data_IF_378997990563
#
_entry.id   IF_378997990563
#
_cell.length_a   1.000
_cell.length_b   1.000
_cell.length_c   1.000
_cell.angle_alpha   90.00
_cell.angle_beta   90.00
_cell.angle_gamma   90.00
#
_symmetry.space_group_name_H-M   'P 1'
#
loop_
_entity.id
_entity.type
_entity.pdbx_description
1 polymer ?
#
# COMPACT_ATOMS: atom_id res chain seq x y z
N UNK A 1 -8.39 24.25 -15.81
CA UNK A 1 -7.56 24.04 -16.70
C UNK A 1 -7.53 22.79 -16.98
N UNK A 2 -6.88 22.28 -18.00
CA UNK A 2 -6.99 21.11 -18.14
C UNK A 2 -5.52 20.57 -18.79
N UNK A 3 -4.65 20.01 -18.01
CA UNK A 3 -3.28 19.71 -18.44
C UNK A 3 -3.27 17.76 -18.70
N UNK A 4 -2.48 17.48 -19.79
CA UNK A 4 -2.02 16.84 -20.38
C UNK A 4 -0.72 16.14 -20.27
N UNK A 5 -0.84 14.80 -19.89
CA UNK A 5 0.53 13.79 -19.40
C UNK A 5 0.80 12.26 -20.10
N UNK A 6 1.83 12.93 -20.74
CA UNK A 6 2.05 11.57 -22.28
C UNK A 6 3.79 10.76 -21.65
N UNK A 7 3.82 9.35 -21.89
CA UNK A 7 5.17 8.99 -21.61
C UNK A 7 6.24 10.20 -22.28
N UNK A 8 5.53 10.74 -23.47
CA UNK A 8 6.26 11.13 -24.83
C UNK A 8 6.19 12.40 -24.82
N UNK A 9 5.96 13.09 -23.46
CA UNK A 9 5.88 14.42 -23.90
C UNK A 9 6.87 15.06 -23.08
N UNK A 10 6.98 16.30 -22.24
CA UNK A 10 7.80 16.96 -21.84
C UNK A 10 7.74 18.02 -20.89
N UNK A 11 8.49 17.38 -19.97
CA UNK A 11 8.35 18.57 -18.51
C UNK A 11 8.66 20.13 -18.83
N UNK A 12 9.35 20.63 -19.59
CA UNK A 12 9.30 21.86 -20.00
C UNK A 12 8.36 22.21 -21.15
N UNK A 13 7.30 21.26 -21.27
CA UNK A 13 6.01 21.72 -22.48
C UNK A 13 5.23 22.71 -21.01
N UNK A 14 4.23 23.37 -22.44
CA UNK A 14 2.91 24.40 -21.56
C UNK A 14 2.32 23.19 -20.53
N UNK A 15 1.56 21.93 -21.09
CA UNK A 15 1.18 20.88 -20.30
C UNK A 15 -0.32 21.07 -20.98
N UNK A 16 -0.56 21.47 -21.91
CA UNK A 16 -1.59 21.21 -23.20
C UNK A 16 -1.40 19.66 -24.04
N UNK A 17 -2.58 19.77 -24.64
CA UNK A 17 -2.88 18.26 -25.15
C UNK A 17 -1.96 18.09 -26.52
N UNK A 18 -1.47 19.30 -27.11
CA UNK A 18 -0.41 19.52 -28.19
C UNK A 18 0.68 19.28 -27.39
N UNK A 19 1.15 19.38 -26.41
CA UNK A 19 2.11 19.67 -25.52
C UNK A 19 1.98 19.37 -24.15
N UNK A 20 1.98 18.21 -24.40
CA UNK A 20 1.70 17.16 -22.70
C UNK A 20 3.19 17.38 -21.70
N UNK A 21 2.92 17.10 -20.49
CA UNK A 21 3.69 16.70 -19.72
C UNK A 21 4.79 15.27 -19.60
N UNK A 22 5.58 15.10 -19.38
CA UNK A 22 6.30 13.78 -19.76
C UNK A 22 6.20 13.10 -17.80
N UNK A 23 5.43 13.85 -17.28
CA UNK A 23 5.47 12.96 -15.41
C UNK A 23 4.09 13.67 -15.17
N UNK A 24 3.42 12.85 -14.24
CA UNK A 24 2.25 13.40 -13.47
C UNK A 24 2.68 13.95 -12.30
N UNK A 25 4.04 13.85 -11.86
CA UNK A 25 4.57 14.54 -10.64
C UNK A 25 4.83 16.13 -11.44
N UNK A 26 5.05 16.10 -12.59
CA UNK A 26 5.19 17.84 -13.28
C UNK A 26 3.48 18.56 -13.07
N UNK A 27 2.69 17.87 -13.52
CA UNK A 27 1.64 18.42 -13.76
C UNK A 27 0.82 18.25 -11.97
N UNK A 28 1.28 17.56 -11.34
CA UNK A 28 0.84 17.67 -9.87
C UNK A 28 1.57 19.13 -9.39
N UNK A 29 2.91 19.81 -9.53
CA UNK A 29 2.97 20.89 -9.52
C UNK A 29 2.55 21.88 -9.92
N UNK A 30 1.77 21.83 -11.15
CA UNK A 30 1.24 22.99 -11.95
C UNK A 30 0.28 23.30 -11.50
N UNK A 31 -0.90 22.34 -11.16
CA UNK A 31 -2.23 22.09 -11.02
C UNK A 31 -3.00 22.97 -9.92
N UNK A 32 -3.76 23.67 -10.67
CA UNK A 32 -4.90 24.36 -9.09
C UNK A 32 -6.07 23.74 -8.57
N UNK A 33 -6.27 24.68 -7.91
CA UNK A 33 -7.93 24.14 -7.30
C UNK A 33 -9.18 24.44 -9.07
N UNK A 34 -9.55 23.56 -9.14
CA UNK A 34 -10.49 23.42 -10.20
C UNK A 34 -10.12 22.87 -11.47
N UNK A 35 -8.54 22.46 -11.53
CA UNK A 35 -7.75 21.96 -12.64
C UNK A 35 -8.18 20.34 -12.56
N UNK A 36 -7.84 20.15 -13.86
CA UNK A 36 -8.36 18.36 -14.53
C UNK A 36 -6.59 18.57 -14.63
N UNK A 37 -6.30 17.08 -14.53
CA UNK A 37 -5.08 16.83 -14.68
C UNK A 37 -4.95 15.07 -15.72
N UNK A 38 -5.23 15.19 -17.02
CA UNK A 38 -5.62 13.81 -17.58
C UNK A 38 -4.47 12.82 -18.62
N UNK A 39 -4.41 11.91 -17.66
CA UNK A 39 -3.22 11.23 -18.02
C UNK A 39 -3.52 10.23 -18.43
N UNK A 40 -2.67 10.15 -19.84
CA UNK A 40 -2.72 8.78 -21.05
C UNK A 40 -1.97 7.82 -21.29
N UNK A 41 -2.42 6.87 -21.25
CA UNK A 41 -2.00 5.07 -21.38
C UNK A 41 -0.47 4.96 -21.21
N UNK A 42 -0.12 4.40 -20.54
CA UNK A 42 1.48 4.28 -20.36
C UNK A 42 1.74 3.82 -18.87
N UNK A 43 3.03 3.68 -18.78
CA UNK A 43 4.01 3.46 -17.27
C UNK A 43 4.44 4.47 -16.85
N UNK A 44 4.13 5.04 -15.54
CA UNK A 44 4.88 6.44 -14.92
C UNK A 44 5.33 5.71 -13.57
N UNK A 45 6.80 5.52 -13.89
CA UNK A 45 7.61 4.97 -12.32
C UNK A 45 7.94 6.58 -12.04
N UNK A 46 7.06 6.72 -11.05
CA UNK A 46 7.51 7.99 -10.09
C UNK A 46 6.85 8.02 -8.83
N UNK A 47 6.48 8.77 -7.89
CA UNK A 47 6.33 8.93 -6.63
C UNK A 47 5.21 10.36 -6.51
N UNK A 48 3.88 10.40 -6.82
CA UNK A 48 3.22 11.81 -7.57
C UNK A 48 3.01 12.09 -6.04
N UNK A 49 3.51 13.34 -5.60
CA UNK A 49 3.43 14.34 -4.59
C UNK A 49 2.69 15.51 -5.15
N UNK A 50 1.37 15.63 -4.78
CA UNK A 50 0.62 17.14 -4.61
C UNK A 50 0.93 18.12 -3.84
N UNK A 51 1.40 19.47 -5.15
CA UNK A 51 1.59 20.62 -4.29
C UNK A 51 0.54 21.05 -3.85
N UNK A 52 -0.72 20.73 -4.37
CA UNK A 52 -1.80 21.56 -3.94
C UNK A 52 -3.31 20.52 -3.74
N UNK A 53 -3.70 21.38 -2.80
CA UNK A 53 -5.26 20.46 -2.80
C UNK A 53 -6.53 21.45 -3.66
N UNK A 54 -7.78 21.12 -3.85
CA UNK A 54 -8.68 21.78 -4.01
C UNK A 54 -9.20 22.83 -2.74
N UNK A 55 -10.00 23.98 -3.05
CA UNK A 55 -10.80 24.62 -2.00
C UNK A 55 -12.48 24.09 -1.76
N UNK A 56 -13.25 23.34 -2.09
CA UNK A 56 -14.29 23.07 -1.95
C UNK A 56 -14.49 21.69 -3.13
N UNK A 57 -15.70 21.41 -2.73
CA UNK A 57 -16.63 20.25 -3.50
C UNK A 57 -16.51 20.37 -5.09
N UNK A 58 -16.23 21.78 -5.08
CA UNK A 58 -16.57 22.29 -6.70
C UNK A 58 -15.55 22.67 -7.15
N UNK A 59 -14.47 23.03 -6.44
CA UNK A 59 -13.25 23.21 -6.97
C UNK A 59 -11.82 22.46 -6.79
N UNK A 60 -12.42 21.03 -6.74
CA UNK A 60 -11.64 19.75 -6.66
C UNK A 60 -10.07 20.16 -7.83
N UNK A 61 -9.01 19.55 -7.33
CA UNK A 61 -8.51 19.19 -8.51
C UNK A 61 -8.53 17.74 -8.53
N UNK A 62 -8.51 17.26 -9.89
CA UNK A 62 -8.93 16.08 -10.57
C UNK A 62 -7.93 15.58 -11.20
N UNK A 63 -7.54 14.35 -10.77
CA UNK A 63 -6.41 13.00 -11.86
C UNK A 63 -7.17 12.13 -11.96
N UNK A 64 -7.25 11.76 -13.41
CA UNK A 64 -7.71 10.72 -14.80
C UNK A 64 -7.32 10.37 -15.73
N UNK A 65 -7.30 9.42 -15.37
CA UNK A 65 -7.18 8.58 -16.79
C UNK A 65 -7.51 9.19 -17.99
N UNK A 66 -7.04 8.89 -19.00
CA UNK A 66 -7.64 9.70 -20.43
C UNK A 66 -8.59 8.61 -20.73
N UNK A 67 -9.60 9.29 -21.41
CA UNK A 67 -11.17 8.49 -21.69
C UNK A 67 -10.90 7.42 -22.66
N UNK A 68 -11.74 6.81 -22.65
CA UNK A 68 -11.08 5.74 -23.92
C UNK A 68 -10.11 5.19 -24.37
N UNK A 69 -8.98 5.33 -23.12
CA UNK A 69 -7.08 4.43 -23.81
C UNK A 69 -7.07 3.60 -22.28
N UNK A 70 -6.12 2.87 -22.45
CA UNK A 70 -5.69 2.03 -21.66
C UNK A 70 -5.62 2.89 -20.32
N UNK A 71 -6.11 2.31 -19.14
CA UNK A 71 -5.44 2.86 -17.73
C UNK A 71 -4.65 3.37 -17.65
N UNK A 72 -3.66 4.46 -17.66
CA UNK A 72 -2.35 4.85 -16.96
C UNK A 72 -2.02 4.43 -15.75
N UNK A 73 -0.83 3.43 -15.59
CA UNK A 73 -0.48 2.80 -14.44
C UNK A 73 1.14 3.75 -13.67
N UNK A 74 0.85 3.46 -12.57
CA UNK A 74 1.80 4.06 -11.73
C UNK A 74 2.61 3.12 -10.64
N UNK A 75 3.77 2.99 -11.12
CA UNK A 75 4.59 1.94 -10.54
C UNK A 75 5.79 2.57 -9.25
N UNK A 76 5.63 2.29 -8.24
CA UNK A 76 6.74 2.13 -7.30
C UNK A 76 7.61 1.38 -6.95
N UNK A 77 8.21 0.58 -8.53
CA UNK A 77 9.51 -0.18 -8.96
C UNK A 77 10.38 0.74 -10.63
N UNK A 78 11.19 0.16 -10.57
CA UNK A 78 11.81 -0.12 -11.35
C UNK A 78 12.08 -1.43 -12.45
N UNK A 79 12.46 -1.16 -13.52
CA UNK A 79 12.84 -2.48 -14.59
C UNK A 79 14.54 -2.28 -14.36
N UNK A 80 14.36 -3.54 -13.91
CA UNK A 80 16.07 -4.06 -13.76
C UNK A 80 16.84 -5.25 -15.04
N UNK A 81 17.43 -4.51 -15.70
CA UNK A 81 18.38 -5.43 -16.49
C UNK A 81 20.03 -5.68 -16.40
N UNK A 82 20.50 -6.91 -16.64
CA UNK A 82 22.10 -6.97 -16.60
C UNK A 82 22.37 -7.93 -15.45
N UNK A 83 21.62 -8.86 -15.68
CA UNK A 83 21.30 -10.16 -14.70
C UNK A 83 22.30 -11.30 -15.11
N UNK A 84 23.01 -11.53 -14.30
CA UNK A 84 23.67 -12.73 -14.36
C UNK A 84 23.92 -14.24 -13.93
N UNK A 85 23.45 -15.40 -14.50
CA UNK A 85 23.21 -16.58 -14.03
C UNK A 85 24.43 -16.75 -13.16
N UNK A 86 24.68 -17.31 -11.81
CA UNK A 86 25.61 -18.17 -10.76
C UNK A 86 25.97 -19.51 -11.60
N UNK A 87 27.22 -19.76 -12.31
CA UNK A 87 27.74 -20.56 -12.25
C UNK A 87 27.63 -21.72 -11.81
N UNK A 88 27.15 -21.93 -10.22
CA UNK A 88 27.24 -23.06 -9.76
C UNK A 88 26.07 -23.45 -9.28
N UNK A 89 25.14 -22.47 -9.63
CA UNK A 89 23.39 -22.63 -8.86
C UNK A 89 22.70 -22.26 -9.91
N UNK A 90 22.26 -23.00 -10.97
CA UNK A 90 21.02 -23.01 -11.98
C UNK A 90 19.88 -22.46 -11.26
N UNK A 91 19.16 -21.33 -12.21
CA UNK A 91 18.25 -20.22 -11.61
C UNK A 91 18.53 -19.31 -11.37
N UNK A 92 19.30 -19.51 -10.70
CA UNK A 92 19.62 -18.21 -9.44
C UNK A 92 20.61 -17.21 -10.43
N UNK A 93 20.31 -15.67 -10.33
CA UNK A 93 20.65 -14.86 -11.13
C UNK A 93 21.13 -13.78 -10.39
N UNK A 94 22.03 -13.10 -10.36
CA UNK A 94 22.71 -11.61 -9.43
C UNK A 94 22.53 -10.58 -10.67
N UNK A 95 22.02 -9.37 -9.97
CA UNK A 95 22.48 -7.91 -10.27
C UNK A 95 23.11 -6.40 -9.11
N UNK A 96 23.81 -6.21 -10.14
CA UNK A 96 24.39 -5.61 -8.77
C UNK A 96 23.69 -3.79 -9.34
N UNK A 97 22.56 -3.18 -8.10
CA UNK A 97 22.32 -1.83 -8.45
C UNK A 97 23.07 -0.90 -7.65
N UNK A 98 23.36 0.32 -8.22
CA UNK A 98 23.44 1.26 -7.73
C UNK A 98 22.60 2.81 -7.08
N UNK A 99 23.40 2.89 -5.82
CA UNK A 99 22.40 3.53 -4.80
C UNK A 99 21.69 4.56 -4.57
N UNK A 100 22.18 4.79 -6.27
CA UNK A 100 21.53 6.43 -6.93
C UNK A 100 20.18 6.25 -7.30
N UNK A 101 19.93 5.14 -7.30
CA UNK A 101 18.61 5.01 -7.97
C UNK A 101 17.36 5.29 -7.05
N UNK A 102 18.07 4.61 -5.64
CA UNK A 102 16.63 4.96 -4.35
C UNK A 102 16.92 6.33 -3.98
N UNK A 103 16.10 7.36 -3.86
CA UNK A 103 16.07 8.78 -3.82
C UNK A 103 15.60 9.28 -2.57
N UNK A 104 14.74 8.46 -1.82
CA UNK A 104 14.19 8.57 -0.65
C UNK A 104 15.27 7.95 0.56
N UNK A 105 14.87 6.48 0.07
CA UNK A 105 15.61 5.43 1.26
C UNK A 105 15.59 4.37 0.53
N UNK A 106 16.36 3.21 0.37
CA UNK A 106 16.84 2.06 0.11
C UNK A 106 15.80 1.45 0.73
N UNK A 107 15.16 0.64 0.30
CA UNK A 107 13.90 -0.18 0.78
C UNK A 107 15.11 -1.73 1.02
N UNK A 108 16.14 -2.26 0.45
CA UNK A 108 16.59 -3.37 0.60
C UNK A 108 17.46 -3.16 1.55
N UNK A 109 17.55 -2.22 2.33
CA UNK A 109 18.33 -2.03 3.43
C UNK A 109 17.31 -1.67 4.42
N UNK A 110 16.34 -1.18 4.33
CA UNK A 110 15.28 -1.01 5.08
C UNK A 110 14.62 -2.10 6.20
N UNK A 111 14.36 -2.69 7.32
CA UNK A 111 13.87 -3.40 7.89
C UNK A 111 12.51 -3.38 8.18
N UNK A 112 11.42 -4.03 7.85
CA UNK A 112 10.28 -4.21 8.57
C UNK A 112 10.33 -3.84 9.82
N UNK A 113 9.51 -3.01 10.23
CA UNK A 113 9.76 -2.67 11.78
C UNK A 113 8.46 -1.35 11.59
N UNK A 114 7.76 -2.21 13.03
CA UNK A 114 6.71 -0.94 13.82
C UNK A 114 6.11 -1.79 14.89
N UNK A 115 5.05 -1.19 15.49
CA UNK A 115 4.21 -1.27 16.83
C UNK A 115 3.33 -2.53 16.36
N UNK A 116 2.98 -3.73 17.27
CA UNK A 116 2.28 -4.58 16.85
C UNK A 116 2.46 -5.68 15.90
N UNK A 117 3.70 -5.74 15.31
CA UNK A 117 4.30 -6.32 14.45
C UNK A 117 4.84 -7.44 14.66
N UNK A 118 3.94 -8.76 13.99
CA UNK A 118 4.61 -10.27 14.19
C UNK A 118 5.29 -10.39 13.50
N UNK A 119 6.79 -11.05 13.59
CA UNK A 119 7.52 -12.28 12.62
C UNK A 119 7.08 -13.38 12.80
N UNK A 120 7.16 -14.48 11.44
CA UNK A 120 7.36 -16.02 12.05
C UNK A 120 8.20 -16.01 12.90
N UNK A 121 7.52 -16.78 13.35
CA UNK A 121 8.82 -17.15 14.51
C UNK A 121 8.57 -16.49 15.71
N UNK A 122 8.17 -15.30 15.40
CA UNK A 122 8.14 -13.99 17.25
C UNK A 122 9.54 -13.54 17.20
N UNK A 123 10.03 -12.91 16.26
CA UNK A 123 11.29 -12.03 16.24
C UNK A 123 12.81 -13.09 16.60
N UNK A 124 12.61 -14.05 16.12
CA UNK A 124 13.55 -14.73 15.93
C UNK A 124 14.24 -15.55 14.85
N UNK A 125 13.11 -14.96 13.61
CA UNK A 125 13.73 -14.67 12.28
C UNK A 125 14.71 -13.64 12.19
N UNK A 126 15.66 -13.66 11.71
CA UNK A 126 16.45 -12.63 10.72
C UNK A 126 15.52 -11.30 10.17
N UNK A 127 16.06 -10.34 10.37
CA UNK A 127 14.98 -8.82 9.69
C UNK A 127 15.16 -8.99 8.65
N UNK A 128 13.38 -9.00 7.78
CA UNK A 128 13.27 -8.87 6.54
C UNK A 128 13.27 -7.33 5.96
N UNK A 129 13.24 -7.51 4.78
CA UNK A 129 13.38 -5.73 4.18
C UNK A 129 12.03 -5.41 3.74
N UNK A 130 11.68 -4.32 2.91
CA UNK A 130 10.66 -3.41 2.80
C UNK A 130 10.80 -3.50 1.06
N UNK A 131 11.93 -4.13 0.54
CA UNK A 131 12.63 -4.23 -0.74
C UNK A 131 11.62 -5.64 -1.16
N UNK A 132 10.89 -5.30 -2.53
CA UNK A 132 10.65 -6.81 -3.33
C UNK A 132 11.04 -6.86 -5.25
N UNK A 133 10.98 -7.93 -5.23
CA UNK A 133 11.37 -8.22 -6.60
C UNK A 133 10.34 -8.97 -7.37
N UNK A 134 9.83 -8.58 -8.91
CA UNK A 134 8.68 -8.72 -9.13
C UNK A 134 9.42 -9.66 -10.75
N UNK A 135 8.37 -10.41 -11.06
CA UNK A 135 8.93 -11.24 -12.54
C UNK A 135 7.40 -11.55 -12.67
N UNK A 136 7.52 -10.59 -14.12
CA UNK A 136 6.19 -10.72 -15.32
C UNK A 136 4.80 -9.92 -13.84
N UNK A 137 5.34 -8.92 -13.16
CA UNK A 137 4.61 -8.21 -12.14
C UNK A 137 4.19 -8.99 -11.22
N UNK A 138 4.83 -10.57 -10.50
CA UNK A 138 4.33 -11.37 -9.24
C UNK A 138 5.51 -11.19 -8.52
N UNK A 139 5.39 -10.94 -7.49
CA UNK A 139 6.15 -10.80 -6.62
C UNK A 139 7.30 -11.95 -5.70
N UNK A 140 8.34 -11.97 -5.90
CA UNK A 140 9.08 -13.14 -4.94
C UNK A 140 9.06 -13.13 -3.30
N UNK A 141 9.46 -13.63 -2.84
CA UNK A 141 9.11 -14.15 -1.69
C UNK A 141 11.23 -13.88 -1.13
N UNK A 142 11.31 -12.53 -0.25
CA UNK A 142 12.46 -12.50 0.52
C UNK A 142 12.94 -14.08 1.27
N UNK A 143 14.50 -14.35 0.85
CA UNK A 143 14.85 -15.49 1.98
C UNK A 143 16.03 -14.23 2.55
N UNK A 144 16.29 -14.51 4.03
CA UNK A 144 17.16 -14.10 4.69
C UNK A 144 18.22 -14.47 4.96
N UNK A 145 18.28 -15.76 4.13
CA UNK A 145 19.81 -16.45 3.34
C UNK A 145 20.22 -16.35 2.10
N UNK A 146 21.63 -16.46 1.72
CA UNK A 146 21.93 -17.04 0.09
C UNK A 146 21.57 -18.16 -0.19
N UNK A 147 22.03 -19.10 0.85
CA UNK A 147 21.40 -20.58 0.96
C UNK A 147 20.21 -20.82 0.86
N UNK A 148 18.85 -19.98 0.85
CA UNK A 148 17.91 -20.15 1.11
C UNK A 148 17.53 -19.83 -0.37
N UNK A 149 18.25 -19.22 -1.85
CA UNK A 149 17.70 -18.77 -2.70
C UNK A 149 18.85 -20.03 -3.60
N UNK A 150 19.65 -20.67 -3.07
CA UNK A 150 20.12 -21.53 -4.00
C UNK A 150 19.24 -22.84 -3.74
N UNK A 151 19.18 -22.93 -2.70
CA UNK A 151 17.79 -24.46 -2.74
C UNK A 151 16.54 -23.78 -2.21
N UNK A 152 15.30 -23.18 -2.89
CA UNK A 152 14.38 -22.18 -2.01
C UNK A 152 13.51 -23.74 -2.10
N UNK A 153 12.82 -24.09 -0.63
CA UNK A 153 11.83 -24.74 -0.30
C UNK A 153 10.81 -24.51 -0.15
N UNK A 154 9.61 -25.19 -1.11
CA UNK A 154 8.33 -24.80 -1.38
C UNK A 154 7.63 -25.13 0.49
N UNK A 155 7.05 -23.64 0.50
CA UNK A 155 5.70 -23.62 1.78
C UNK A 155 4.49 -24.01 0.95
N UNK A 156 4.06 -25.09 1.58
CA UNK A 156 2.55 -25.53 1.43
C UNK A 156 1.42 -25.17 2.23
N UNK A 157 1.70 -24.96 3.40
CA UNK A 157 1.08 -24.20 4.53
C UNK A 157 1.55 -23.46 5.22
N UNK A 158 0.59 -22.34 5.70
CA UNK A 158 0.86 -21.38 7.19
C UNK A 158 -0.30 -21.54 7.96
N UNK A 159 0.03 -20.42 8.82
CA UNK A 159 -0.59 -20.88 10.17
C UNK A 159 -1.81 -19.27 9.95
N UNK A 160 -2.54 -18.97 10.53
CA UNK A 160 -3.22 -17.68 10.25
C UNK A 160 -2.83 -17.64 12.37
N UNK A 161 -2.49 -16.41 12.33
CA UNK A 161 -1.56 -15.47 13.11
C UNK A 161 -2.00 -15.43 14.78
N UNK A 162 -3.56 -15.38 14.73
CA UNK A 162 -4.34 -14.92 15.89
C UNK A 162 -5.13 -16.72 15.80
N UNK A 163 -6.02 -16.89 14.91
CA UNK A 163 -6.20 -18.39 15.43
C UNK A 163 -5.56 -19.54 15.58
N UNK A 164 -4.47 -19.54 15.55
CA UNK A 164 -3.32 -20.68 15.23
C UNK A 164 -4.04 -22.25 14.45
N UNK A 165 -4.65 -21.74 13.09
CA UNK A 165 -5.20 -22.53 12.14
C UNK A 165 -4.44 -22.70 11.27
N UNK A 166 -4.02 -24.11 10.16
CA UNK A 166 -3.62 -24.12 8.98
C UNK A 166 -4.24 -23.50 8.25
N UNK A 167 -3.19 -22.53 7.26
CA UNK A 167 -4.16 -21.93 6.11
C UNK A 167 -2.99 -22.32 4.82
N UNK A 168 -3.47 -23.00 3.75
CA UNK A 168 -2.99 -23.33 2.78
C UNK A 168 -2.75 -22.67 1.89
N UNK A 169 -1.37 -22.61 1.47
CA UNK A 169 -0.97 -21.50 0.61
C UNK A 169 -1.38 -21.71 -0.89
N UNK A 170 -1.76 -20.47 -1.48
CA UNK A 170 -2.98 -20.49 -2.49
C UNK A 170 -2.02 -20.68 -3.90
N UNK A 171 -0.52 -20.61 -3.42
CA UNK A 171 0.34 -21.04 -5.02
C UNK A 171 1.27 -21.72 -4.11
N UNK A 172 1.66 -22.72 -4.21
CA UNK A 172 3.09 -23.62 -3.43
C UNK A 172 4.22 -23.23 -4.20
N UNK A 173 4.01 -23.68 -5.55
CA UNK A 173 5.05 -23.51 -6.51
C UNK A 173 5.75 -21.60 -6.72
N UNK A 174 5.07 -21.12 -6.51
CA UNK A 174 5.36 -19.65 -6.24
C UNK A 174 6.07 -19.56 -5.13
N UNK A 175 6.11 -19.95 -3.91
CA UNK A 175 7.30 -20.05 -2.70
C UNK A 175 8.17 -20.52 -3.49
N UNK A 176 8.73 -20.80 -4.07
CA UNK A 176 10.21 -21.06 -4.64
C UNK A 176 11.23 -20.04 -5.18
N UNK A 177 9.94 -18.55 -5.69
CA UNK A 177 10.73 -17.91 -6.21
C UNK A 177 11.20 -16.59 -5.05
N UNK A 178 12.51 -16.49 -4.93
CA UNK A 178 12.85 -16.09 -3.60
C UNK A 178 13.97 -15.22 -3.79
N UNK A 179 14.47 -14.22 -3.36
CA UNK A 179 15.31 -13.12 -3.10
C UNK A 179 16.18 -12.77 -1.98
N UNK A 180 17.32 -12.37 -2.34
CA UNK A 180 18.08 -11.90 -0.79
C UNK A 180 18.97 -10.88 -1.61
N UNK A 181 18.98 -9.48 -0.29
CA UNK A 181 20.16 -8.81 -0.79
C UNK A 181 20.91 -8.33 0.03
N UNK A 182 22.16 -7.91 -0.75
CA UNK A 182 23.04 -7.42 0.74
C UNK A 182 23.41 -5.71 0.04
N UNK A 183 23.72 -5.06 0.93
CA UNK A 183 23.98 -3.75 0.78
C UNK A 183 24.81 -2.89 1.27
N UNK A 184 25.92 -2.47 0.15
CA UNK A 184 27.27 -2.29 0.82
C UNK A 184 26.92 -0.16 1.01
N UNK A 185 26.97 0.28 1.71
CA UNK A 185 26.65 1.52 1.67
C UNK A 185 28.11 2.44 1.53
N UNK A 186 29.53 1.76 1.92
CA UNK A 186 30.77 2.29 1.42
C UNK A 186 30.87 2.27 0.04
N UNK A 187 30.29 1.31 -0.52
CA UNK A 187 30.62 1.29 -1.88
C UNK A 187 29.11 2.03 -2.88
N UNK A 188 27.92 2.32 -2.33
CA UNK A 188 26.84 2.69 -2.52
C UNK A 188 26.44 2.16 -3.80
N UNK A 189 26.49 0.96 -2.81
CA UNK A 189 25.60 -1.10 -3.88
C UNK A 189 24.65 -1.64 -3.30
N UNK A 190 24.15 -2.16 -4.25
CA UNK A 190 23.34 -3.23 -3.34
C UNK A 190 22.67 -4.26 -4.67
N UNK A 191 23.30 -5.57 -4.14
CA UNK A 191 22.87 -6.44 -4.66
C UNK A 191 22.25 -7.40 -4.36
N UNK A 192 21.57 -7.91 -5.07
CA UNK A 192 20.45 -8.67 -5.42
C UNK A 192 20.73 -9.98 -5.53
N UNK A 193 20.40 -11.27 -5.29
CA UNK A 193 20.48 -12.70 -5.94
C UNK A 193 18.88 -13.00 -5.25
N UNK A 194 18.35 -14.06 -6.92
CA UNK A 194 17.27 -14.09 -7.39
C UNK A 194 16.72 -15.50 -7.71
N UNK A 195 16.05 -16.15 -7.45
CA UNK A 195 15.87 -17.49 -7.81
C UNK A 195 14.69 -17.56 -9.11
N UNK A 196 14.66 -17.63 -10.09
CA UNK A 196 14.10 -17.06 -11.50
C UNK A 196 13.20 -18.68 -11.84
N UNK A 197 13.73 -19.81 -11.15
CA UNK A 197 12.71 -20.94 -11.30
C UNK A 197 13.01 -21.54 -12.60
N UNK A 198 13.99 -21.04 -13.88
CA UNK A 198 14.31 -21.56 -15.04
C UNK A 198 13.78 -20.18 -16.15
N UNK A 199 13.34 -19.26 -15.66
CA UNK A 199 13.10 -17.62 -16.39
C UNK A 199 14.32 -17.32 -16.91
N UNK A 200 14.83 -16.57 -17.63
CA UNK A 200 15.83 -15.33 -18.22
C UNK A 200 15.23 -14.17 -17.89
N UNK A 201 16.02 -13.70 -16.95
CA UNK A 201 15.62 -12.66 -16.29
C UNK A 201 15.69 -11.22 -17.14
N UNK A 202 16.58 -11.44 -18.28
CA UNK A 202 16.87 -9.99 -18.99
C UNK A 202 15.90 -10.45 -20.16
N UNK A 203 15.14 -12.00 -20.72
CA UNK A 203 14.09 -11.71 -21.32
C UNK A 203 12.82 -11.52 -20.96
N UNK A 204 12.85 -11.42 -19.79
CA UNK A 204 11.07 -11.40 -19.06
C UNK A 204 11.44 -10.01 -18.48
N UNK A 205 10.13 -9.22 -17.90
CA UNK A 205 10.21 -8.23 -17.22
C UNK A 205 10.45 -8.23 -15.54
N UNK A 206 11.44 -8.26 -15.10
CA UNK A 206 12.14 -7.81 -13.92
C UNK A 206 11.94 -6.87 -13.50
N UNK A 207 11.26 -6.37 -12.24
CA UNK A 207 11.17 -5.03 -11.51
C UNK A 207 11.61 -5.04 -10.20
N UNK A 208 12.17 -3.99 -10.07
CA UNK A 208 12.23 -4.50 -8.29
C UNK A 208 11.35 -2.88 -7.14
N UNK A 209 11.23 -2.95 -6.47
CA UNK A 209 10.42 -1.64 -5.14
C UNK A 209 12.11 -1.01 -5.09
N UNK A 210 11.30 0.61 -5.53
CA UNK A 210 11.81 1.76 -4.99
C UNK A 210 11.41 2.73 -4.26
N UNK A 211 10.18 2.50 -4.60
CA UNK A 211 8.99 3.74 -3.98
C UNK A 211 8.30 3.60 -3.04
N UNK A 212 8.30 4.19 -1.55
CA UNK A 212 7.18 3.95 -0.78
C UNK A 212 5.71 4.05 -1.36
N UNK A 213 5.21 4.95 -1.77
CA UNK A 213 4.06 5.29 -3.06
C UNK A 213 4.16 5.90 -4.03
N UNK A 214 3.09 5.68 -4.87
CA UNK A 214 2.55 5.97 -5.93
C UNK A 214 1.91 7.69 -6.06
N UNK A 215 1.24 7.79 -5.06
CA UNK A 215 0.27 8.74 -5.29
C UNK A 215 0.05 9.66 -3.18
N UNK A 216 0.49 10.22 -2.87
CA UNK A 216 0.67 10.69 -1.17
C UNK A 216 1.20 11.85 -1.28
N UNK A 217 0.54 13.10 -0.96
CA UNK A 217 0.90 14.27 -0.47
C UNK A 217 2.03 14.03 0.79
N UNK A 218 3.09 14.90 0.75
CA UNK A 218 4.05 14.92 1.63
C UNK A 218 3.59 15.98 2.73
N UNK A 219 2.38 16.87 2.70
CA UNK A 219 2.25 17.84 3.55
C UNK A 219 0.94 17.54 3.58
N UNK A 220 0.41 18.00 4.96
CA UNK A 220 -1.28 18.10 5.54
C UNK A 220 -1.90 19.13 4.89
N UNK A 221 -3.01 19.09 5.05
CA UNK A 221 -4.10 19.59 4.20
C UNK A 221 -4.09 19.91 3.07
N UNK A 222 -3.81 18.81 1.91
CA UNK A 222 -3.80 19.17 0.97
C UNK A 222 -5.01 18.13 0.46
N UNK A 223 -6.37 18.85 0.36
CA UNK A 223 -7.35 18.87 0.66
C UNK A 223 -8.15 18.17 -0.59
N UNK A 224 -9.87 18.00 -1.01
CA UNK A 224 -10.22 17.92 -2.17
C UNK A 224 -9.70 17.59 -3.64
N UNK A 225 -8.98 16.53 -3.43
CA UNK A 225 -8.49 15.75 -4.66
C UNK A 225 -9.44 14.39 -4.65
N UNK A 226 -9.18 14.43 -6.31
CA UNK A 226 -9.91 13.17 -7.37
C UNK A 226 -8.71 12.17 -8.14
N UNK A 227 -9.01 11.07 -7.32
CA UNK A 227 -7.64 10.56 -8.13
C UNK A 227 -8.73 8.75 -8.80
N UNK A 228 -8.82 8.92 -9.77
CA UNK A 228 -9.45 8.00 -10.76
C UNK A 228 -8.91 7.47 -12.38
N UNK A 229 -9.44 6.36 -12.23
CA UNK A 229 -9.27 5.50 -13.72
C UNK A 229 -7.75 5.28 -13.86
N UNK A 230 -6.77 4.85 -12.99
CA UNK A 230 -5.41 4.21 -12.38
C UNK A 230 -5.19 3.10 -12.44
N UNK A 231 -4.35 2.45 -12.80
CA UNK A 231 -3.63 1.61 -12.13
C UNK A 231 -3.08 1.91 -11.33
N UNK A 232 -2.36 1.23 -9.83
CA UNK A 232 -1.41 1.75 -9.22
C UNK A 232 -0.98 0.36 -8.59
N UNK A 233 0.47 0.07 -8.57
CA UNK A 233 1.39 -1.29 -8.24
C UNK A 233 2.88 -1.24 -7.83
N UNK A 234 3.16 -1.91 -6.67
CA UNK A 234 4.84 -2.17 -6.18
C UNK A 234 5.38 -1.04 -5.74
N UNK A 235 3.97 -0.40 -4.67
CA UNK A 235 4.65 0.65 -3.46
C UNK A 235 5.00 -0.36 -2.36
N UNK A 236 6.26 0.19 -1.82
CA UNK A 236 7.28 -0.15 -0.87
C UNK A 236 6.80 0.63 0.43
N UNK A 237 5.83 0.81 0.82
CA UNK A 237 5.23 1.35 1.90
C UNK A 237 5.83 0.94 3.50
N UNK A 238 5.57 1.45 4.77
CA UNK A 238 6.12 0.41 5.78
C UNK A 238 4.44 -0.54 6.43
N UNK A 239 5.15 -0.75 7.65
CA UNK A 239 4.01 -1.36 8.03
C UNK A 239 2.98 -0.27 9.57
N UNK A 240 1.77 -0.69 9.08
CA UNK A 240 1.00 0.85 9.17
C UNK A 240 0.05 0.64 10.53
N UNK A 241 0.94 0.23 11.69
CA UNK A 241 0.25 0.22 13.27
C UNK A 241 -1.08 1.82 13.57
N UNK A 242 -1.78 1.60 14.34
CA UNK A 242 -2.31 3.05 14.92
C UNK A 242 -1.38 4.16 15.51
N UNK A 243 -0.13 4.04 15.59
CA UNK A 243 0.48 4.18 16.75
C UNK A 243 1.90 4.90 15.50
N UNK A 244 1.62 4.84 13.93
CA UNK A 244 2.82 5.83 13.26
C UNK A 244 2.15 6.33 12.40
N UNK A 245 2.90 6.81 11.38
CA UNK A 245 2.22 7.42 10.35
C UNK A 245 1.65 6.55 9.37
N UNK A 246 0.89 6.72 8.83
CA UNK A 246 0.27 5.09 8.19
C UNK A 246 0.44 5.51 6.50
N UNK A 247 1.29 4.67 5.96
CA UNK A 247 1.86 4.83 4.57
C UNK A 247 0.88 4.13 3.80
N UNK A 248 0.18 4.75 2.46
CA UNK A 248 -0.38 3.81 1.87
C UNK A 248 0.04 3.75 0.13
N UNK A 249 0.26 3.33 -0.71
CA UNK A 249 0.37 3.16 -1.88
C UNK A 249 -0.32 4.46 -2.75
N UNK A 250 -1.69 5.25 -2.00
CA UNK A 250 -2.15 5.95 -2.84
C UNK A 250 -3.03 6.62 -1.27
N UNK A 251 -3.23 7.41 -1.36
CA UNK A 251 -3.59 8.69 0.36
C UNK A 251 -3.29 9.98 0.35
N UNK A 252 -4.59 10.39 1.20
CA UNK A 252 -4.58 11.89 1.61
C UNK A 252 -3.55 12.09 2.34
N UNK A 253 -2.78 11.30 3.28
CA UNK A 253 -2.32 11.30 4.44
C UNK A 253 -2.67 12.19 5.92
N UNK A 254 -2.82 13.74 6.05
CA UNK A 254 -3.33 14.41 6.67
C UNK A 254 -4.13 15.36 5.91
N UNK A 255 -5.40 15.17 5.62
CA UNK A 255 -6.63 16.23 4.93
C UNK A 255 -7.95 15.77 4.94
N UNK A 256 -8.53 16.54 4.20
CA UNK A 256 -10.16 15.88 4.20
C UNK A 256 -10.73 16.12 2.36
N UNK A 257 -11.91 15.15 2.46
CA UNK A 257 -12.51 15.44 1.26
C UNK A 257 -11.74 14.66 0.21
N UNK A 258 -11.02 13.51 -0.18
CA UNK A 258 -10.51 13.25 -1.31
C UNK A 258 -11.25 12.35 -1.35
N UNK A 259 -11.31 12.29 -2.91
CA UNK A 259 -12.14 10.65 -4.13
C UNK A 259 -10.91 10.15 -4.47
N UNK A 260 -11.37 9.15 -3.80
CA UNK A 260 -10.11 7.16 -4.33
C UNK A 260 -11.40 6.55 -4.98
N UNK A 261 -11.60 6.56 -6.29
CA UNK A 261 -12.15 6.31 -7.36
C UNK A 261 -12.00 4.87 -8.71
N UNK A 262 -13.05 4.13 -8.66
CA UNK A 262 -12.75 3.59 -10.44
C UNK A 262 -11.22 3.16 -10.55
N UNK A 263 -10.39 3.29 -9.57
CA UNK A 263 -8.75 2.49 -10.03
C UNK A 263 -8.55 0.94 -9.72
N UNK A 264 -7.55 0.61 -10.09
CA UNK A 264 -7.20 -1.14 -9.79
C UNK A 264 -5.51 -0.79 -8.82
N UNK A 265 -5.73 -0.85 -7.77
CA UNK A 265 -4.84 -1.24 -6.47
C UNK A 265 -4.16 -2.18 -6.74
N UNK A 266 -2.92 -2.61 -6.67
CA UNK A 266 -2.53 -4.00 -6.32
C UNK A 266 -1.09 -4.15 -5.86
N UNK A 267 -0.73 -5.14 -5.23
CA UNK A 267 1.36 -5.71 -4.92
C UNK A 267 1.73 -4.41 -4.40
N UNK A 268 0.65 -4.27 -3.20
CA UNK A 268 1.49 -3.20 -2.37
C UNK A 268 2.26 -3.79 -1.49
N UNK A 269 3.32 -3.65 -0.74
CA UNK A 269 4.21 -4.48 -0.06
C UNK A 269 3.52 -4.36 1.70
N UNK A 270 3.06 -3.30 1.61
CA UNK A 270 1.85 -3.68 3.03
C UNK A 270 0.42 -3.04 2.74
N UNK A 271 0.02 -1.56 2.63
CA UNK A 271 -1.09 -0.88 2.24
C UNK A 271 -1.71 -0.29 1.02
N UNK A 272 -2.36 -0.87 0.24
CA UNK A 272 -2.86 0.22 -0.82
C UNK A 272 -3.12 1.49 -0.36
N UNK A 273 -4.34 1.41 0.02
CA UNK A 273 -4.95 3.08 0.61
C UNK A 273 -4.93 3.47 1.91
N UNK A 274 -4.23 4.54 2.06
CA UNK A 274 -4.00 4.92 3.63
C UNK A 274 -5.26 6.32 3.79
N UNK A 275 -5.84 5.94 4.25
CA UNK A 275 -6.79 7.34 4.75
C UNK A 275 -5.91 8.30 6.19
N UNK A 276 -4.71 7.67 6.76
CA UNK A 276 -4.33 8.72 7.35
C UNK A 276 -4.26 8.07 8.74
N UNK A 277 -2.85 8.34 9.34
CA UNK A 277 -2.55 9.03 10.53
C UNK A 277 -1.41 9.49 9.96
N UNK A 278 -1.04 10.72 10.86
CA UNK A 278 0.34 11.15 10.43
C UNK A 278 1.44 11.32 11.17
N UNK A 279 2.68 12.07 10.80
CA UNK A 279 3.68 11.51 12.09
C UNK A 279 3.57 12.34 13.03
N UNK A 280 3.32 13.49 13.05
CA UNK A 280 3.68 14.20 14.54
C UNK A 280 3.06 13.93 15.37
N UNK A 281 1.55 12.91 15.68
CA UNK A 281 1.00 12.52 16.60
C UNK A 281 1.22 11.16 16.95
N UNK A 282 2.40 10.80 16.71
CA UNK A 282 3.65 9.53 17.23
C UNK A 282 4.08 8.73 15.93
N UNK A 283 5.38 7.99 16.10
CA UNK A 283 5.61 7.16 15.62
C UNK A 283 6.20 5.76 15.81
N UNK A 284 5.69 4.41 15.83
CA UNK A 284 5.83 3.54 16.83
C UNK A 284 7.21 3.67 17.59
N UNK A 285 6.55 4.56 18.40
CA UNK A 285 7.77 4.94 20.09
C UNK A 285 7.48 3.85 20.89
N UNK A 286 6.51 3.02 20.96
CA UNK A 286 6.70 1.98 21.60
C UNK A 286 7.80 0.56 21.53
N UNK A 287 7.81 0.55 20.14
CA UNK A 287 9.20 -0.74 19.82
C UNK A 287 10.53 0.30 19.54
N UNK A 288 10.30 1.77 19.65
CA UNK A 288 11.48 2.50 19.47
C UNK A 288 11.89 2.34 21.03
N UNK A 289 11.38 2.79 22.04
CA UNK A 289 11.48 3.32 23.13
C UNK A 289 11.39 2.44 24.57
N UNK A 290 10.29 1.59 24.08
CA UNK A 290 9.69 0.24 25.16
C UNK A 290 9.34 0.92 26.62
N UNK A 291 9.16 2.42 26.66
CA UNK A 291 9.10 3.18 27.54
C UNK A 291 7.67 2.74 28.18
N UNK A 292 6.30 3.04 27.19
CA UNK A 292 5.03 2.77 27.31
C UNK A 292 4.43 2.13 26.39
N UNK A 293 3.28 1.30 26.56
CA UNK A 293 2.89 0.13 26.41
C UNK A 293 2.42 0.85 24.50
N UNK A 294 1.81 -0.31 23.63
CA UNK A 294 1.24 0.62 22.38
C UNK A 294 0.18 1.27 22.46
N UNK A 295 -0.80 0.37 23.59
CA UNK A 295 -1.95 0.94 23.72
C UNK A 295 -1.78 2.58 24.36
N UNK A 296 -0.81 2.88 25.26
CA UNK A 296 -0.60 4.09 26.16
C UNK A 296 -0.34 5.01 25.02
N UNK A 297 0.46 4.30 23.85
CA UNK A 297 0.93 5.66 22.20
C UNK A 297 -0.13 6.25 21.65
N UNK A 298 -0.95 4.77 21.44
CA UNK A 298 -2.42 5.05 20.65
C UNK A 298 -3.17 5.96 21.44
N UNK A 299 -3.11 6.17 22.27
CA UNK A 299 -3.96 7.20 23.28
C UNK A 299 -3.79 8.59 23.25
N UNK A 300 -2.40 8.52 23.38
CA UNK A 300 -1.91 9.34 23.30
C UNK A 300 -1.61 10.27 21.90
N UNK A 301 -1.75 9.35 20.58
CA UNK A 301 -1.88 9.65 19.74
C UNK A 301 -3.44 10.61 18.80
N UNK A 302 -4.26 10.17 20.00
CA UNK A 302 -5.45 10.72 19.68
C UNK A 302 -5.74 12.00 20.23
N UNK A 303 -5.31 12.40 21.24
CA UNK A 303 -4.52 13.51 21.92
C UNK A 303 -4.03 14.50 21.47
N UNK A 304 -2.82 14.33 20.42
CA UNK A 304 -2.01 14.71 19.83
C UNK A 304 -3.01 15.21 18.60
N UNK A 305 -3.57 14.78 18.19
CA UNK A 305 -4.08 14.97 16.99
C UNK A 305 -5.25 15.85 17.34
N UNK A 306 -6.07 16.17 18.07
CA UNK A 306 -6.75 17.26 18.06
C UNK A 306 -5.95 18.57 18.92
N UNK A 307 -5.00 18.42 19.22
CA UNK A 307 -4.16 19.65 18.55
C UNK A 307 -3.72 20.41 17.33
N UNK A 308 -3.96 19.05 16.30
CA UNK A 308 -3.40 19.46 15.18
C UNK A 308 -4.52 19.50 14.24
N UNK A 309 -5.84 19.69 14.53
CA UNK A 309 -7.41 19.71 14.01
C UNK A 309 -7.91 18.64 13.27
N UNK A 310 -7.58 17.52 14.57
CA UNK A 310 -9.03 16.36 13.67
C UNK A 310 -10.35 16.83 14.51
N UNK A 311 -10.71 17.49 13.35
CA UNK A 311 -12.16 17.97 13.94
C UNK A 311 -12.94 17.15 12.11
N UNK A 312 -14.42 17.45 12.31
CA UNK A 312 -15.35 16.71 11.28
C UNK A 312 -15.17 18.31 10.59
N UNK A 313 -15.07 18.12 8.90
CA UNK A 313 -14.62 19.15 7.86
C UNK A 313 -13.17 19.13 8.06
N UNK A 314 -12.27 18.96 8.75
CA UNK A 314 -11.10 19.43 8.42
C UNK A 314 -9.79 18.13 8.06
N UNK A 315 -10.43 17.13 8.55
CA UNK A 315 -9.57 15.72 8.68
C UNK A 315 -10.93 14.54 8.39
N UNK A 316 -10.29 13.78 7.41
CA UNK A 316 -11.49 12.81 7.31
C UNK A 316 -12.50 13.12 5.79
N UNK A 317 -13.74 12.64 5.96
CA UNK A 317 -14.68 12.77 5.06
C UNK A 317 -13.96 12.14 3.42
N UNK A 318 -13.22 11.55 3.42
CA UNK A 318 -12.92 10.79 2.41
C UNK A 318 -14.17 9.71 1.46
N UNK A 319 -13.84 9.93 0.17
CA UNK A 319 -14.79 8.74 -0.58
C UNK A 319 -13.78 7.60 -1.25
N UNK A 320 -13.76 6.45 -0.79
CA UNK A 320 -13.04 5.29 -1.04
C UNK A 320 -14.27 4.60 -2.60
N UNK A 321 -14.51 3.96 -3.69
CA UNK A 321 -14.95 3.60 -4.25
C UNK A 321 -14.94 3.03 -5.47
N UNK A 322 -15.63 1.82 -5.69
CA UNK A 322 -15.44 1.18 -7.15
C UNK A 322 -14.08 0.87 -7.58
N UNK A 323 -13.15 0.83 -6.40
CA UNK A 323 -11.84 0.60 -6.51
C UNK A 323 -11.83 -1.20 -6.80
N UNK A 324 -10.65 -1.91 -7.38
CA UNK A 324 -10.65 -3.40 -7.48
C UNK A 324 -9.00 -3.15 -6.51
N UNK A 325 -8.93 -3.57 -5.20
CA UNK A 325 -8.20 -3.58 -4.06
C UNK A 325 -7.12 -5.07 -4.45
N UNK A 326 -6.31 -5.43 -4.68
CA UNK A 326 -5.48 -7.01 -4.19
C UNK A 326 -3.93 -7.11 -4.05
N UNK A 327 -3.54 -8.46 -3.41
CA UNK A 327 -2.14 -9.02 -3.48
C UNK A 327 -1.26 -7.45 -2.50
N UNK A 328 -2.17 -7.17 -1.45
CA UNK A 328 -1.59 -6.58 -1.16
C UNK A 328 -0.81 -6.97 0.75
N UNK A 329 -0.30 -6.76 0.94
CA UNK A 329 0.86 -7.69 2.07
C UNK A 329 0.09 -7.43 3.51
N UNK A 330 -0.21 -6.14 3.85
CA UNK A 330 -1.01 -5.66 4.64
C UNK A 330 -2.61 -5.52 5.05
N UNK A 331 -2.64 -4.30 4.54
CA UNK A 331 -4.48 -4.03 4.44
C UNK A 331 -4.83 -3.34 2.83
N UNK A 332 -5.85 -3.83 2.44
CA UNK A 332 -6.06 -3.05 1.35
C UNK A 332 -6.41 -1.56 1.48
N UNK A 333 -7.26 -1.11 2.43
CA UNK A 333 -7.60 0.05 3.25
C UNK A 333 -7.54 -0.01 4.89
N UNK A 334 -6.25 1.41 5.01
CA UNK A 334 -6.01 1.54 6.61
C UNK A 334 -6.53 2.70 6.58
N UNK A 335 -6.71 3.01 8.28
CA UNK A 335 -6.54 4.54 8.96
C UNK A 335 -7.13 4.20 9.92
N UNK A 336 -6.75 5.36 10.66
CA UNK A 336 -6.49 5.87 11.90
C UNK A 336 -6.65 7.21 11.74
N UNK A 337 -8.25 7.90 12.99
CA UNK A 337 -8.65 9.21 12.55
C UNK A 337 -9.16 9.48 11.55
N UNK A 338 -8.45 9.39 10.38
CA UNK A 338 -8.66 9.98 9.09
C UNK A 338 -9.40 8.88 8.01
N UNK A 339 -9.83 8.04 8.98
CA UNK A 339 -10.85 7.29 8.39
C UNK A 339 -12.07 7.76 9.08
N UNK A 340 -12.37 8.71 9.46
CA UNK A 340 -13.92 9.33 10.65
C UNK A 340 -14.21 10.21 8.88
N UNK A 341 -15.61 10.02 9.37
CA UNK A 341 -16.82 10.38 8.32
C UNK A 341 -16.66 10.42 6.89
N UNK A 342 -16.10 9.00 6.56
CA UNK A 342 -15.57 8.41 5.50
C UNK A 342 -17.37 7.79 4.53
N UNK A 343 -16.91 7.59 3.33
CA UNK A 343 -18.17 6.34 2.55
C UNK A 343 -16.71 5.37 2.00
N UNK A 344 -16.98 4.39 2.35
CA UNK A 344 -16.07 3.13 1.68
C UNK A 344 -17.22 2.18 0.86
N UNK A 345 -17.41 2.35 -0.17
CA UNK A 345 -18.38 2.30 -1.23
C UNK A 345 -18.20 1.14 -1.91
N UNK A 346 -18.50 0.09 -2.43
CA UNK A 346 -18.50 -0.77 -3.81
C UNK A 346 -17.00 -1.01 -4.11
N UNK A 347 -16.29 -1.08 -3.20
CA UNK A 347 -15.01 -1.90 -3.55
C UNK A 347 -14.95 -3.24 -3.79
N UNK A 348 -14.14 -3.76 -4.74
CA UNK A 348 -13.73 -5.36 -4.78
C UNK A 348 -12.11 -5.11 -3.70
N UNK A 349 -12.11 -5.81 -2.65
CA UNK A 349 -11.41 -6.24 -1.66
C UNK A 349 -10.78 -7.82 -1.83
N UNK A 350 -9.61 -8.10 -2.07
CA UNK A 350 -9.48 -9.72 -2.23
C UNK A 350 -8.08 -9.49 -2.41
N UNK A 351 -7.59 -11.05 -1.86
CA UNK A 351 -6.17 -11.35 -1.23
C UNK A 351 -5.37 -11.07 -0.98
N UNK A 352 -5.69 -10.57 0.22
CA UNK A 352 -5.27 -9.22 1.18
C UNK A 352 -3.83 -9.98 2.34
N UNK A 353 -3.14 -10.19 2.64
CA UNK A 353 -2.67 -10.81 3.37
C UNK A 353 -2.06 -11.93 3.28
N UNK A 354 -2.34 -12.70 2.59
CA UNK A 354 -1.95 -14.05 1.77
C UNK A 354 -0.22 -14.84 1.82
N UNK A 355 0.49 -13.77 1.05
CA UNK A 355 1.64 -14.07 1.17
C UNK A 355 2.38 -14.29 2.68
N UNK A 356 1.90 -13.62 3.22
CA UNK A 356 2.28 -13.74 5.03
C UNK A 356 3.55 -14.07 5.47
N UNK A 357 4.63 -13.37 4.72
CA UNK A 357 6.08 -12.85 4.67
C UNK A 357 6.06 -12.17 6.35
N UNK A 358 5.21 -11.63 6.06
CA UNK A 358 4.91 -10.68 8.02
C UNK A 358 3.71 -11.00 8.25
N UNK A 359 3.63 -10.74 9.26
CA UNK A 359 2.22 -10.23 9.46
C UNK A 359 1.68 -10.13 11.27
N UNK A 360 1.05 -9.54 11.97
CA UNK A 360 1.03 -9.06 12.95
C UNK A 360 -0.74 -8.46 13.54
N UNK A 361 -0.96 -7.96 14.39
CA UNK A 361 -2.25 -7.45 14.85
C UNK A 361 -2.97 -6.07 14.11
N UNK A 362 -2.59 -5.83 12.93
CA UNK A 362 -2.94 -4.89 12.13
C UNK A 362 -3.24 -5.43 10.59
N UNK A 363 -3.85 -6.58 10.41
CA UNK A 363 -4.31 -6.96 9.09
C UNK A 363 -5.28 -6.94 8.87
N UNK A 364 -6.02 -6.73 7.75
CA UNK A 364 -7.11 -6.54 7.55
C UNK A 364 -7.35 -6.57 5.63
N UNK A 365 -8.34 -6.94 5.12
CA UNK A 365 -8.67 -6.20 3.66
C UNK A 365 -9.53 -4.89 4.05
N UNK A 366 -9.90 -4.26 5.15
CA UNK A 366 -10.56 -2.84 5.65
C UNK A 366 -9.84 -2.79 6.97
N UNK A 367 -9.20 -2.43 7.54
CA UNK A 367 -8.76 -2.06 9.02
C UNK A 367 -8.51 -0.59 9.11
N UNK A 368 -9.81 -0.25 10.23
CA UNK A 368 -9.86 1.11 10.78
C UNK A 368 -10.20 1.46 12.66
N UNK A 369 -9.32 2.10 13.07
CA UNK A 369 -9.11 3.11 14.49
C UNK A 369 -9.61 4.06 13.85
N UNK A 370 -10.65 4.65 14.96
CA UNK A 370 -11.27 5.60 15.13
C UNK A 370 -12.36 6.33 13.74
N UNK A 371 -12.63 4.96 13.81
CA UNK A 371 -13.69 5.34 12.30
C UNK A 371 -14.92 5.74 13.10
N UNK A 372 -15.30 7.01 12.90
CA UNK A 372 -16.86 7.70 13.74
C UNK A 372 -17.16 7.96 12.75
N UNK A 373 -18.69 8.01 12.38
CA UNK A 373 -19.64 8.25 11.58
C UNK A 373 -19.12 7.79 10.30
N UNK A 374 -18.71 6.69 10.04
CA UNK A 374 -18.44 6.29 8.52
C UNK A 374 -19.24 5.19 7.69
N UNK A 375 -19.47 5.25 6.95
CA UNK A 375 -20.07 4.65 6.19
C UNK A 375 -19.10 3.12 4.94
N UNK A 376 -19.71 1.72 5.33
CA UNK A 376 -18.71 0.87 5.10
C UNK A 376 -19.97 -0.02 4.70
N UNK A 377 -20.13 -0.04 2.93
CA UNK A 377 -21.37 -0.36 2.03
C UNK A 377 -21.21 -0.91 1.06
N UNK A 378 -21.82 -1.96 0.61
CA UNK A 378 -21.94 -3.05 -0.89
C UNK A 378 -20.36 -3.23 -1.01
N UNK A 379 -19.66 -3.39 -0.28
CA UNK A 379 -18.37 -4.07 -0.66
C UNK A 379 -18.78 -5.38 -1.07
N UNK A 380 -17.44 -5.76 -1.61
CA UNK A 380 -17.31 -7.43 -1.86
C UNK A 380 -15.76 -7.66 -1.50
N UNK A 381 -15.58 -7.98 -0.56
CA UNK A 381 -14.22 -9.13 0.35
C UNK A 381 -14.33 -10.25 0.32
N UNK A 382 -13.18 -10.95 -0.31
CA UNK A 382 -12.98 -12.29 -0.04
C UNK A 382 -11.59 -12.56 -0.20
N UNK A 383 -11.28 -13.68 0.15
CA UNK A 383 -9.25 -14.25 0.25
C UNK A 383 -8.83 -13.52 1.06
N UNK A 384 -9.03 -13.47 1.97
CA UNK A 384 -8.36 -11.97 2.83
C UNK A 384 -7.85 -12.55 4.38
N UNK A 385 -6.72 -12.81 4.94
CA UNK A 385 -6.51 -12.98 6.09
C UNK A 385 -7.58 -12.96 7.26
N UNK A 386 -8.26 -11.24 7.38
CA UNK A 386 -9.04 -10.85 7.95
C UNK A 386 -10.00 -10.06 6.75
N UNK A 387 -11.16 -10.33 6.43
CA UNK A 387 -12.05 -9.08 5.55
C UNK A 387 -11.93 -7.97 5.89
N UNK A 388 -12.62 -7.10 7.18
CA UNK A 388 -12.44 -6.54 8.22
C UNK A 388 -12.59 -6.49 9.34
N UNK A 389 -11.34 -5.22 9.61
CA UNK A 389 -11.59 -4.98 11.25
C UNK A 389 -11.51 -3.77 11.42
N UNK A 390 -12.80 -3.58 12.31
CA UNK A 390 -13.22 -2.23 13.09
C UNK A 390 -12.53 -2.24 14.98
N UNK A 391 -11.32 -1.85 14.76
CA UNK A 391 -10.16 -1.97 15.97
C UNK A 391 -10.84 -0.19 16.79
N UNK A 392 -10.06 -0.16 17.88
CA UNK A 392 -10.86 1.03 18.72
C UNK A 392 -11.57 2.08 18.53
N UNK A 393 -11.85 2.74 19.33
CA UNK A 393 -12.67 3.89 19.05
C UNK A 393 -13.71 4.14 17.94
N UNK A 394 -13.76 3.01 17.07
CA UNK A 394 -15.21 3.05 16.32
C UNK A 394 -16.60 3.63 16.66
N UNK A 395 -17.02 4.64 16.11
CA UNK A 395 -18.35 4.91 16.41
C UNK A 395 -19.23 5.36 15.57
N UNK A 396 -20.54 5.16 15.78
CA UNK A 396 -21.48 5.67 14.86
C UNK A 396 -20.96 5.10 13.15
N UNK A 397 -20.42 4.42 13.31
CA UNK A 397 -20.26 3.49 11.40
C UNK A 397 -21.30 2.75 11.85
N UNK A 398 -21.80 2.39 10.25
CA UNK A 398 -22.49 1.87 9.71
C UNK A 398 -21.59 0.96 8.38
N UNK A 399 -22.09 -0.51 9.29
CA UNK A 399 -21.74 -1.22 7.83
C UNK A 399 -23.00 -1.91 7.61
N UNK A 400 -22.96 -1.86 6.43
CA UNK A 400 -24.08 -2.75 5.69
C UNK A 400 -24.07 -3.38 4.27
N UNK A 401 -24.76 -4.53 3.55
CA UNK A 401 -24.93 -4.62 2.88
C UNK A 401 -23.58 -5.07 1.74
N UNK A 402 -22.60 -5.45 2.64
CA UNK A 402 -21.45 -5.99 2.32
C UNK A 402 -21.13 -7.84 2.17
N UNK A 403 -20.36 -8.48 1.28
CA UNK A 403 -20.38 -9.38 1.00
C UNK A 403 -19.18 -9.96 1.60
N UNK A 404 -18.70 -10.91 2.33
CA UNK A 404 -17.91 -11.72 3.22
C UNK A 404 -17.76 -13.34 2.61
N UNK A 405 -16.20 -13.57 1.93
CA UNK A 405 -16.51 -15.00 1.42
C UNK A 405 -15.51 -15.55 1.29
N UNK A 406 -14.96 -16.70 1.54
CA UNK A 406 -13.50 -17.21 1.77
C UNK A 406 -12.42 -16.13 2.36
N UNK A 407 -12.31 -15.85 2.85
CA UNK A 407 -11.62 -15.05 4.46
C UNK A 407 -11.48 -16.40 5.20
N UNK A 408 -9.95 -16.24 5.60
CA UNK A 408 -9.99 -16.76 7.11
C UNK A 408 -10.75 -16.18 8.46
N UNK A 409 -10.93 -14.82 8.79
CA UNK A 409 -12.24 -14.41 9.20
C UNK A 409 -12.77 -13.44 8.44
N UNK A 410 -14.00 -13.23 8.59
CA UNK A 410 -14.92 -12.05 7.93
C UNK A 410 -14.77 -11.11 8.59
N UNK A 411 -15.24 -10.62 9.79
CA UNK A 411 -15.44 -9.15 10.53
C UNK A 411 -14.92 -9.53 11.82
N UNK A 412 -14.09 -8.76 12.22
CA UNK A 412 -13.69 -8.25 13.38
C UNK A 412 -14.37 -6.94 14.36
N UNK A 413 -14.69 -6.61 15.41
CA UNK A 413 -15.12 -5.46 16.03
C UNK A 413 -14.46 -5.68 17.49
N UNK A 414 -13.40 -4.58 17.45
CA UNK A 414 -12.80 -4.56 18.91
C UNK A 414 -13.10 -3.67 19.71
N UNK A 415 -12.72 -2.61 20.97
CA UNK A 415 -12.77 -2.21 21.53
C UNK A 415 -13.52 -0.73 21.18
N UNK A 416 -15.12 -0.72 20.61
CA UNK A 416 -15.80 -0.08 20.03
C UNK A 416 -16.81 0.17 20.44
N UNK A 417 -18.18 1.79 20.17
CA UNK A 417 -18.79 1.72 20.64
C UNK A 417 -19.52 1.76 19.79
N UNK A 418 -20.40 0.56 19.55
CA UNK A 418 -21.26 -0.24 18.41
C UNK A 418 -21.15 0.59 16.89
N UNK A 419 -20.21 0.24 16.22
CA UNK A 419 -20.99 0.48 14.99
C UNK A 419 -22.41 -0.78 14.43
N UNK A 420 -23.14 -0.12 13.72
CA UNK A 420 -24.18 -0.76 13.38
C UNK A 420 -24.16 -1.73 12.41
N UNK A 421 -24.22 -3.05 12.24
CA UNK A 421 -24.13 -3.75 11.04
C UNK A 421 -25.19 -4.21 10.98
N UNK A 422 -25.87 -3.98 9.65
CA UNK A 422 -26.77 -4.30 9.08
C UNK A 422 -26.84 -4.82 7.77
N UNK A 423 -27.84 -6.07 7.83
CA UNK A 423 -27.76 -6.69 6.27
C UNK A 423 -25.91 -6.49 5.88
N UNK A 424 -25.36 -7.79 6.16
CA UNK A 424 -24.38 -7.81 5.42
C UNK A 424 -24.74 -9.59 5.38
N UNK A 425 -23.81 -10.27 4.08
CA UNK A 425 -24.01 -11.25 3.51
C UNK A 425 -22.23 -12.24 4.14
N UNK A 426 -22.29 -12.96 4.79
CA UNK A 426 -20.94 -13.76 4.87
C UNK A 426 -21.33 -14.98 4.40
N UNK A 427 -20.38 -15.89 3.82
CA UNK A 427 -20.13 -17.03 2.90
C UNK A 427 -19.30 -17.64 3.91
N UNK A 428 -19.52 -19.08 4.60
CA UNK A 428 -18.52 -19.53 5.19
C UNK A 428 -19.05 -20.90 4.15
N UNK A 429 -17.69 -21.11 3.23
CA UNK A 429 -17.20 -22.08 2.69
C UNK A 429 -17.23 -23.16 3.82
N UNK A 430 -17.62 -24.50 3.56
CA UNK A 430 -17.45 -25.40 4.72
C UNK A 430 -16.31 -26.77 4.07
#
# INVERSE_FOLDING_TARGET
FEYHVKPTGSDAACGDAEHPFATISKAAQMASPGDTVIVHEGAYREQVDPKRGGLSEHERITYCGAEGEARPVIKGSECVRGWTELADHPHVWTVMLDNTMFVDFNPFATPIFGDWLEMPKFGKDPDKHLGDVYLNGVSFFESTTLEGVYDPQPRDTDEDFALKIPCPVPDVDRTRYVWHAEVDENAGTTTIWANFQGADPNEELVEVSVRRTCFFPSRNHVNYITVRGFEMAQATGDWAPPTSQQWGMIGPNWSYGWIIEDNVLHDAKFSAVSLGKEISSGDNEWVKTERKTGYQYQLEAVFKARRIGWEKGLIGGHIVRNNDIYECGQNAIVGHMGSAFCRIEHNHVHHIALKREFFGWEVAGIKFHAALDTVIANNNIHDCSLGMWMDWQTQGTRITRNVFHDNVRDLMIEVSHGPYLAVSYTHLTL
#
